data_IF_849108465409
#
_entry.id   IF_849108465409
#
_cell.length_a   1.000
_cell.length_b   1.000
_cell.length_c   1.000
_cell.angle_alpha   90.00
_cell.angle_beta   90.00
_cell.angle_gamma   90.00
#
_symmetry.space_group_name_H-M   'P 1'
#
loop_
_entity.id
_entity.type
_entity.pdbx_description
1 polymer ?
#
# COMPACT_ATOMS: atom_id res chain seq x y z
N UNK A 1 24.92 -14.94 8.90
CA UNK A 1 25.50 -13.95 7.48
C UNK A 1 24.80 -12.80 8.17
N UNK A 2 25.40 -11.76 8.09
CA UNK A 2 24.86 -10.37 8.12
C UNK A 2 24.17 -9.60 7.14
N UNK A 3 22.98 -9.45 7.16
CA UNK A 3 22.44 -8.64 6.17
C UNK A 3 22.02 -7.34 5.40
N UNK A 4 22.85 -7.05 4.52
CA UNK A 4 23.00 -5.59 4.07
C UNK A 4 22.05 -4.78 3.87
N UNK A 5 21.33 -3.84 4.45
CA UNK A 5 20.68 -3.28 3.81
C UNK A 5 20.63 -1.66 3.38
N UNK A 6 20.08 -1.28 2.38
CA UNK A 6 20.59 0.20 1.31
C UNK A 6 19.13 0.70 1.24
N UNK A 7 19.09 2.26 1.93
CA UNK A 7 18.17 3.11 1.40
C UNK A 7 18.92 3.96 0.19
N UNK A 8 17.99 4.03 -0.73
CA UNK A 8 18.88 4.68 -2.12
C UNK A 8 17.84 5.99 -2.22
N UNK A 9 18.64 7.19 -1.83
CA UNK A 9 17.72 8.33 -1.70
C UNK A 9 19.01 9.27 -2.72
N UNK A 10 18.02 10.30 -3.06
CA UNK A 10 18.29 11.19 -4.75
C UNK A 10 17.87 12.65 -3.99
N UNK A 11 18.64 13.74 -4.78
CA UNK A 11 18.11 15.36 -4.21
C UNK A 11 16.02 15.14 -4.70
N UNK A 12 15.30 15.22 -3.59
CA UNK A 12 14.14 15.76 -3.49
C UNK A 12 13.60 14.47 -2.99
N UNK A 13 14.13 13.03 -2.67
CA UNK A 13 13.43 12.06 -1.73
C UNK A 13 12.47 12.35 -0.98
N UNK A 14 11.49 11.47 0.00
CA UNK A 14 11.01 11.87 0.87
C UNK A 14 11.51 11.42 2.00
N UNK A 15 11.91 12.13 3.29
CA UNK A 15 12.31 11.84 4.01
C UNK A 15 11.61 10.54 5.20
N UNK A 16 10.35 10.32 4.63
CA UNK A 16 9.29 9.70 5.83
C UNK A 16 9.92 8.20 5.44
N UNK A 17 10.20 7.89 4.06
CA UNK A 17 10.64 6.82 3.52
C UNK A 17 11.88 5.86 4.31
N UNK A 18 12.75 6.42 5.31
CA UNK A 18 13.57 6.22 6.62
C UNK A 18 12.79 5.67 7.29
N UNK A 19 11.60 5.37 7.38
CA UNK A 19 11.03 4.59 8.31
C UNK A 19 11.01 2.97 7.73
N UNK A 20 11.10 2.88 6.58
CA UNK A 20 11.75 1.41 6.23
C UNK A 20 12.61 1.04 6.47
N UNK A 21 13.93 1.76 7.04
CA UNK A 21 15.08 1.33 7.58
C UNK A 21 14.93 0.95 8.63
N UNK A 22 14.13 1.98 9.93
CA UNK A 22 13.36 2.09 11.13
C UNK A 22 13.61 0.45 11.64
N UNK A 23 12.30 -0.05 10.63
CA UNK A 23 12.09 -1.54 10.89
C UNK A 23 13.23 -2.44 10.81
N UNK A 24 14.28 -2.70 10.21
CA UNK A 24 15.37 -3.45 9.91
C UNK A 24 16.02 -2.90 11.59
N UNK A 25 16.06 -1.69 11.72
CA UNK A 25 16.56 -1.25 12.88
C UNK A 25 16.11 -1.73 14.22
N UNK A 26 14.51 -1.87 14.30
CA UNK A 26 14.01 -2.52 15.79
C UNK A 26 14.56 -3.77 15.44
N UNK A 27 14.05 -4.45 14.14
CA UNK A 27 14.47 -6.06 14.22
C UNK A 27 15.31 -6.17 15.13
N UNK A 28 16.76 -5.61 14.66
CA UNK A 28 17.78 -6.09 15.40
C UNK A 28 17.91 -5.44 16.88
N UNK A 29 16.96 -4.73 17.52
CA UNK A 29 16.57 -4.60 18.71
C UNK A 29 16.32 -5.61 20.16
N UNK A 30 15.44 -6.78 18.60
CA UNK A 30 14.45 -8.06 19.32
C UNK A 30 15.76 -9.03 18.94
N UNK A 31 17.12 -9.05 18.87
CA UNK A 31 17.78 -9.71 18.63
C UNK A 31 18.86 -9.91 19.82
N UNK A 32 19.82 -11.18 20.18
CA UNK A 32 20.58 -11.24 20.49
C UNK A 32 22.01 -10.27 19.93
N UNK A 33 22.10 -10.66 19.11
CA UNK A 33 23.10 -10.33 17.65
C UNK A 33 22.09 -9.33 16.82
N UNK A 34 22.93 -8.01 16.29
CA UNK A 34 22.08 -7.78 15.14
C UNK A 34 22.35 -8.29 14.13
N UNK A 35 21.31 -8.68 12.77
CA UNK A 35 20.89 -9.59 11.46
C UNK A 35 21.34 -8.64 10.74
N UNK A 36 20.76 -7.20 10.66
CA UNK A 36 21.18 -5.98 9.31
C UNK A 36 21.58 -4.98 9.98
N UNK A 37 22.52 -4.29 9.06
CA UNK A 37 23.56 -3.67 8.94
C UNK A 37 22.83 -2.54 7.80
N UNK A 38 22.66 -1.54 8.36
CA UNK A 38 21.94 -0.27 7.67
C UNK A 38 22.74 0.72 6.88
N UNK A 39 21.97 1.11 5.71
CA UNK A 39 22.92 1.94 4.83
C UNK A 39 21.99 2.68 4.52
N UNK A 40 22.20 4.26 4.30
CA UNK A 40 22.01 5.40 3.69
C UNK A 40 22.92 5.47 2.17
N UNK A 41 22.23 5.76 1.25
CA UNK A 41 23.04 5.43 0.00
C UNK A 41 22.45 6.24 -1.18
N UNK A 42 23.66 6.86 -1.73
CA UNK A 42 22.93 7.58 -3.05
C UNK A 42 24.86 7.49 -4.38
N UNK A 43 24.43 8.40 -5.54
CA UNK A 43 25.16 7.79 -6.41
C UNK A 43 26.68 8.28 -5.77
N UNK A 44 26.85 9.82 -5.24
CA UNK A 44 28.28 10.33 -5.01
C UNK A 44 28.43 9.62 -3.69
N UNK A 45 27.37 9.63 -2.77
CA UNK A 45 27.58 9.46 -1.67
C UNK A 45 27.30 11.34 -0.83
N UNK A 46 28.01 11.28 0.71
CA UNK A 46 27.24 12.94 1.07
C UNK A 46 26.04 13.35 1.35
N UNK A 47 25.78 14.72 1.76
CA UNK A 47 24.23 14.86 2.21
C UNK A 47 23.78 14.87 0.92
N UNK A 48 22.25 14.39 1.53
CA UNK A 48 21.45 14.63 -0.02
C UNK A 48 20.36 15.28 0.97
N UNK A 49 19.46 16.17 0.20
CA UNK A 49 18.44 17.12 0.53
C UNK A 49 17.20 16.10 0.33
N UNK A 50 16.63 16.17 1.20
CA UNK A 50 15.05 15.74 0.88
C UNK A 50 13.94 16.88 0.55
N UNK A 51 12.72 16.38 0.07
CA UNK A 51 11.43 17.32 0.07
C UNK A 51 11.05 18.53 0.75
N UNK A 52 11.43 17.85 2.19
CA UNK A 52 11.19 18.76 3.39
C UNK A 52 12.11 19.83 4.00
N UNK A 53 13.55 19.56 3.17
CA UNK A 53 14.19 20.55 3.15
C UNK A 53 15.59 19.82 4.55
N UNK A 54 15.63 18.80 4.82
CA UNK A 54 16.48 17.89 5.71
C UNK A 54 16.82 17.33 4.97
N UNK A 55 18.49 17.34 5.05
CA UNK A 55 19.82 16.58 4.62
C UNK A 55 19.99 15.54 5.18
N UNK A 56 20.24 14.22 4.83
CA UNK A 56 20.86 13.03 5.24
C UNK A 56 22.50 12.67 4.42
N UNK A 57 23.32 12.29 4.97
CA UNK A 57 24.47 11.90 4.95
C UNK A 57 24.47 10.72 4.33
N UNK A 58 24.94 10.54 2.99
CA UNK A 58 24.93 8.74 2.43
C UNK A 58 26.26 8.69 2.08
N UNK A 59 25.99 7.19 1.69
CA UNK A 59 27.66 6.67 1.35
C UNK A 59 27.25 6.32 -0.22
N UNK A 60 28.48 6.47 -0.95
CA UNK A 60 28.14 5.98 -2.49
C UNK A 60 27.66 4.81 -2.53
N UNK A 61 27.10 4.57 -3.65
CA UNK A 61 26.31 2.92 -3.67
C UNK A 61 27.15 2.12 -4.12
N UNK A 62 28.06 1.49 -3.75
CA UNK A 62 28.70 0.23 -4.04
C UNK A 62 28.10 -0.63 -4.68
N UNK A 63 29.35 -1.17 -5.64
CA UNK A 63 28.82 -2.31 -6.55
C UNK A 63 28.92 -4.02 -6.11
N UNK A 64 28.00 -3.91 -4.55
CA UNK A 64 28.15 -5.11 -4.52
C UNK A 64 27.96 -5.44 -2.72
N UNK A 65 26.95 -6.51 -2.51
CA UNK A 65 26.47 -7.07 -1.00
C UNK A 65 25.77 -6.40 -0.17
N UNK A 66 25.03 -5.51 -0.88
CA UNK A 66 23.34 -5.67 -0.34
C UNK A 66 22.39 -6.80 -0.33
N UNK A 67 22.16 -7.32 0.61
CA UNK A 67 21.00 -8.07 0.33
C UNK A 67 19.39 -7.12 -0.06
N UNK A 68 19.80 -6.13 0.55
CA UNK A 68 18.25 -5.60 -0.24
C UNK A 68 18.64 -4.25 -0.49
N UNK A 69 18.04 -3.56 -1.27
CA UNK A 69 17.96 -1.99 -1.68
C UNK A 69 16.90 -1.63 -2.16
N UNK A 70 16.53 -0.68 -1.12
CA UNK A 70 15.05 0.19 -1.15
C UNK A 70 15.30 1.35 -2.00
N UNK A 71 14.56 1.90 -2.98
CA UNK A 71 14.91 2.90 -3.67
C UNK A 71 13.98 4.35 -2.94
N UNK A 72 14.08 4.99 -2.23
CA UNK A 72 13.16 5.72 -1.88
C UNK A 72 12.11 6.66 -3.00
N UNK A 73 11.25 7.17 -2.52
CA UNK A 73 10.33 7.89 -3.49
C UNK A 73 10.71 9.52 -2.96
N UNK A 74 9.42 10.38 -3.70
CA UNK A 74 9.73 11.85 -4.07
C UNK A 74 8.27 11.87 -3.98
N UNK A 75 8.28 13.12 -3.57
CA UNK A 75 6.48 14.01 -3.56
C UNK A 75 5.89 13.79 -5.15
N UNK A 76 6.13 13.88 -6.34
CA UNK A 76 6.03 13.79 -7.46
C UNK A 76 6.89 12.94 -8.23
N UNK A 77 6.49 12.64 -10.09
CA UNK A 77 7.41 11.97 -10.22
C UNK A 77 8.56 12.39 -9.96
N UNK A 78 9.58 11.26 -9.78
CA UNK A 78 10.97 11.98 -9.90
C UNK A 78 11.84 12.22 -11.89
N UNK A 79 11.87 12.77 -11.60
CA UNK A 79 13.37 12.69 -13.28
C UNK A 79 13.79 11.68 -13.13
N UNK A 80 14.22 11.70 -14.84
CA UNK A 80 14.96 10.44 -14.66
C UNK A 80 16.84 11.02 -13.88
N UNK A 81 17.07 9.13 -13.52
CA UNK A 81 18.59 9.63 -12.86
C UNK A 81 19.32 8.48 -13.02
N UNK A 82 20.25 8.94 -14.54
CA UNK A 82 20.81 7.84 -15.32
C UNK A 82 21.92 7.25 -14.90
N UNK A 83 22.35 7.66 -13.91
CA UNK A 83 23.87 7.55 -13.23
C UNK A 83 23.48 6.44 -12.07
N UNK A 84 22.21 6.54 -11.41
CA UNK A 84 21.25 6.07 -10.67
C UNK A 84 20.88 4.73 -11.04
N UNK A 85 20.20 5.01 -12.05
CA UNK A 85 19.26 3.99 -12.68
C UNK A 85 20.39 3.05 -13.36
N UNK A 86 21.48 3.03 -13.92
CA UNK A 86 22.60 2.15 -14.28
C UNK A 86 23.45 1.70 -13.45
N UNK A 87 23.53 2.11 -12.20
CA UNK A 87 23.87 1.68 -10.62
C UNK A 87 23.33 0.52 -9.92
N UNK A 88 21.72 0.89 -10.18
CA UNK A 88 20.97 0.24 -9.36
C UNK A 88 20.79 -1.28 -10.57
N UNK A 89 20.69 -1.06 -11.58
CA UNK A 89 20.89 -2.24 -12.86
C UNK A 89 21.70 -3.02 -12.54
N UNK A 90 23.27 -2.53 -12.57
CA UNK A 90 24.56 -3.23 -11.99
C UNK A 90 24.18 -4.09 -10.62
N UNK A 91 23.83 -3.59 -9.82
CA UNK A 91 23.71 -3.90 -8.52
C UNK A 91 22.84 -5.35 -8.39
N UNK A 92 21.18 -5.40 -9.37
CA UNK A 92 20.43 -6.23 -9.17
C UNK A 92 21.00 -7.63 -9.12
N UNK A 93 22.19 -8.26 -10.21
CA UNK A 93 22.37 -9.53 -10.48
C UNK A 93 22.87 -10.36 -9.11
N UNK A 94 23.47 -9.48 -7.83
CA UNK A 94 23.93 -9.48 -6.71
C UNK A 94 23.09 -9.32 -5.22
N UNK A 95 21.95 -8.52 -5.56
CA UNK A 95 21.04 -8.55 -4.71
C UNK A 95 20.02 -9.11 -4.84
N UNK A 96 19.10 -9.92 -3.29
CA UNK A 96 18.90 -10.79 -3.27
C UNK A 96 17.05 -10.26 -3.33
N UNK A 97 16.98 -8.60 -2.97
CA UNK A 97 15.91 -7.99 -2.97
C UNK A 97 15.85 -6.47 -3.52
N UNK A 98 15.25 -6.52 -4.57
CA UNK A 98 15.00 -4.87 -5.08
C UNK A 98 13.81 -4.69 -4.53
N UNK A 99 13.51 -3.24 -4.07
CA UNK A 99 12.69 -2.56 -3.72
C UNK A 99 12.17 -1.49 -4.10
N UNK A 100 11.46 -0.61 -4.74
CA UNK A 100 10.76 0.72 -4.24
C UNK A 100 9.49 1.09 -3.43
N UNK A 101 10.09 2.47 -2.77
CA UNK A 101 8.86 2.79 -1.83
C UNK A 101 8.20 3.92 -3.10
N UNK A 102 7.28 4.40 -3.06
CA UNK A 102 6.33 4.90 -3.41
C UNK A 102 6.52 5.44 -5.02
N UNK A 103 6.66 6.44 -5.43
CA UNK A 103 7.37 7.01 -6.65
C UNK A 103 9.07 6.70 -6.79
N UNK A 104 9.51 5.63 -6.18
CA UNK A 104 10.33 5.06 -6.61
C UNK A 104 10.55 3.88 -7.75
N UNK A 105 9.19 3.91 -7.71
CA UNK A 105 9.30 2.57 -8.93
C UNK A 105 9.54 3.24 -10.04
N UNK A 106 9.13 4.18 -10.23
CA UNK A 106 9.91 4.87 -11.58
C UNK A 106 10.90 4.89 -12.30
N UNK A 107 11.88 5.01 -10.89
CA UNK A 107 13.52 4.64 -11.24
C UNK A 107 13.89 3.66 -11.61
N UNK A 108 13.15 2.31 -10.71
CA UNK A 108 13.25 0.82 -10.91
C UNK A 108 13.14 0.53 -12.60
N UNK A 109 11.52 1.27 -12.73
CA UNK A 109 10.82 0.59 -13.94
C UNK A 109 11.95 1.00 -15.10
N UNK A 110 12.48 2.48 -15.32
CA UNK A 110 13.40 3.13 -16.14
C UNK A 110 14.40 2.03 -16.47
N UNK A 111 14.77 0.77 -15.17
CA UNK A 111 16.48 0.27 -15.45
C UNK A 111 15.83 -1.10 -16.06
N UNK A 112 14.55 -1.22 -16.46
CA UNK A 112 13.98 -2.53 -17.25
C UNK A 112 13.97 -3.76 -16.60
N UNK A 113 14.45 -3.86 -15.13
CA UNK A 113 14.12 -5.15 -13.84
C UNK A 113 12.85 -4.86 -13.07
N UNK A 114 11.93 -4.02 -13.92
CA UNK A 114 10.60 -4.32 -13.07
C UNK A 114 9.35 -4.92 -14.43
N UNK A 115 10.11 -5.06 -15.45
CA UNK A 115 9.64 -5.63 -16.87
C UNK A 115 8.74 -7.13 -16.70
N UNK A 116 7.77 -7.68 -17.24
CA UNK A 116 6.42 -8.51 -16.69
C UNK A 116 6.76 -8.91 -15.35
N UNK A 117 6.46 -7.83 -14.67
CA UNK A 117 6.43 -8.00 -12.79
C UNK A 117 5.42 -7.19 -12.36
N UNK A 118 4.67 -8.08 -11.66
CA UNK A 118 3.87 -6.75 -10.80
C UNK A 118 4.07 -6.07 -9.91
N UNK A 119 4.43 -4.72 -9.80
CA UNK A 119 4.60 -3.84 -9.33
C UNK A 119 3.18 -3.04 -8.60
N UNK A 120 3.68 -2.14 -7.19
CA UNK A 120 2.59 -1.18 -7.02
C UNK A 120 3.72 -0.01 -6.31
N UNK A 121 2.99 1.44 -6.64
CA UNK A 121 3.29 2.53 -6.51
C UNK A 121 1.80 3.54 -5.81
N UNK A 122 2.02 4.70 -5.39
CA UNK A 122 1.43 5.50 -4.99
C UNK A 122 0.14 5.31 -6.02
N UNK A 123 -1.19 5.02 -5.36
CA UNK A 123 -2.60 5.13 -6.22
C UNK A 123 -2.39 6.68 -7.79
N UNK A 124 -2.15 7.59 -6.98
CA UNK A 124 -2.82 9.06 -7.65
C UNK A 124 -1.62 8.72 -8.59
N UNK A 125 -0.69 8.18 -9.19
CA UNK A 125 0.55 8.41 -10.14
C UNK A 125 0.52 6.49 -11.04
N UNK A 126 -0.20 5.64 -10.19
CA UNK A 126 -0.12 4.00 -10.74
C UNK A 126 -0.72 4.29 -12.46
N UNK A 127 -1.57 4.76 -12.93
CA UNK A 127 -1.87 5.19 -14.44
C UNK A 127 -0.28 5.88 -15.05
N UNK A 128 0.10 6.45 -14.46
CA UNK A 128 1.20 7.17 -15.12
C UNK A 128 2.39 6.01 -15.19
N UNK A 129 2.36 5.41 -14.11
CA UNK A 129 3.39 4.37 -14.58
C UNK A 129 3.32 3.23 -15.24
N UNK A 130 2.14 2.77 -15.39
CA UNK A 130 1.55 2.11 -16.46
C UNK A 130 1.93 2.51 -17.73
N UNK A 131 1.62 3.46 -18.34
CA UNK A 131 1.48 4.43 -19.69
C UNK A 131 2.80 4.57 -19.89
N UNK A 132 4.10 5.33 -18.81
CA UNK A 132 5.49 5.34 -19.05
C UNK A 132 6.11 3.91 -19.62
N UNK A 133 5.78 3.02 -18.91
CA UNK A 133 6.08 1.37 -18.76
C UNK A 133 5.40 0.42 -18.76
N UNK A 134 4.74 0.30 -20.11
CA UNK A 134 3.92 -0.70 -20.14
C UNK A 134 4.14 -2.25 -20.62
N UNK A 135 5.07 -2.36 -20.06
CA UNK A 135 5.82 -3.80 -19.76
C UNK A 135 5.65 -4.32 -18.13
N UNK A 136 5.73 -3.04 -17.72
CA UNK A 136 4.82 -3.42 -15.71
C UNK A 136 4.08 -3.36 -16.11
N UNK A 137 3.63 -4.77 -14.89
CA UNK A 137 2.43 -4.85 -14.68
C UNK A 137 2.11 -3.85 -13.26
N UNK A 138 1.27 -2.46 -13.65
CA UNK A 138 0.77 -2.34 -11.98
C UNK A 138 -0.04 -2.20 -11.42
N UNK A 139 -0.62 -2.71 -10.40
CA UNK A 139 -1.03 -3.26 -9.06
C UNK A 139 -1.49 -2.24 -7.98
N UNK A 140 -2.87 -1.09 -8.60
CA UNK A 140 -3.00 0.02 -7.66
C UNK A 140 -3.33 0.02 -6.42
N UNK A 141 -4.36 -1.14 -6.58
CA UNK A 141 -5.21 -1.58 -5.05
C UNK A 141 -4.38 -1.97 -4.09
N UNK A 142 -2.85 -2.25 -4.02
CA UNK A 142 -1.71 -3.15 -3.47
C UNK A 142 -0.93 -1.84 -2.49
N UNK A 143 -0.91 -1.98 -0.62
CA UNK A 143 -0.10 -1.15 -0.06
C UNK A 143 1.26 -1.70 -0.60
N UNK A 144 1.79 -2.39 -0.90
CA UNK A 144 3.18 -3.73 -1.15
C UNK A 144 2.85 -4.97 -2.27
N UNK A 145 3.73 -5.24 -2.99
CA UNK A 145 3.36 -6.38 -4.00
C UNK A 145 4.54 -6.67 -3.77
N UNK A 146 4.99 -7.97 -3.81
CA UNK A 146 6.17 -9.30 -3.75
C UNK A 146 6.25 -9.74 -5.20
N UNK A 147 6.92 -9.74 -6.27
CA UNK A 147 6.73 -10.55 -7.43
C UNK A 147 8.76 -10.65 -7.18
N UNK A 148 8.51 -12.26 -6.62
CA UNK A 148 9.97 -12.43 -6.86
C UNK A 148 10.99 -11.74 -6.09
N UNK A 149 11.88 -11.29 -6.86
CA UNK A 149 12.77 -10.45 -6.36
C UNK A 149 12.42 -8.90 -5.82
N UNK A 150 11.61 -8.38 -6.91
CA UNK A 150 11.21 -7.27 -6.56
C UNK A 150 9.89 -6.99 -5.72
N UNK A 151 9.96 -6.66 -5.22
CA UNK A 151 8.99 -5.32 -3.96
C UNK A 151 8.83 -4.11 -4.14
N UNK A 152 7.83 -3.63 -4.06
CA UNK A 152 7.46 -2.19 -4.36
C UNK A 152 6.16 -2.14 -3.26
N UNK A 153 6.10 -0.58 -2.75
CA UNK A 153 4.80 -0.19 -1.83
C UNK A 153 4.53 1.20 -2.16
N UNK A 154 3.01 1.71 -2.24
CA UNK A 154 2.46 1.96 -2.40
C UNK A 154 2.83 4.27 -1.41
N UNK A 155 4.09 3.79 -0.95
CA UNK A 155 4.78 4.65 -0.70
C UNK A 155 4.23 5.45 1.56
N UNK A 156 4.28 6.00 1.76
CA UNK A 156 4.24 6.91 2.88
C UNK A 156 4.59 5.80 4.20
N UNK A 157 3.43 5.47 4.78
CA UNK A 157 3.82 4.39 5.82
C UNK A 157 3.72 2.91 5.35
N UNK A 158 3.20 2.55 4.11
CA UNK A 158 2.84 1.55 3.48
C UNK A 158 4.41 0.65 3.45
N UNK A 159 5.56 1.66 3.26
CA UNK A 159 6.84 1.08 3.44
C UNK A 159 7.16 0.48 4.21
N UNK A 160 7.02 0.52 5.79
CA UNK A 160 6.69 -0.21 6.98
C UNK A 160 5.92 -1.07 7.01
N UNK A 161 4.89 -1.56 6.18
CA UNK A 161 4.31 -2.95 6.24
C UNK A 161 5.15 -3.45 5.07
N UNK A 162 5.83 -3.09 4.22
CA UNK A 162 6.59 -3.88 3.30
C UNK A 162 7.52 -4.38 4.03
N UNK A 163 8.58 -3.66 4.56
CA UNK A 163 9.54 -3.96 5.38
C UNK A 163 9.37 -4.60 6.47
N UNK A 164 8.14 -4.51 7.23
CA UNK A 164 7.59 -5.65 7.92
C UNK A 164 7.45 -7.54 7.66
N UNK A 165 7.08 -7.06 6.78
CA UNK A 165 6.87 -8.61 5.66
C UNK A 165 8.13 -9.21 5.35
N UNK A 166 9.28 -8.51 4.83
CA UNK A 166 10.77 -8.96 4.64
C UNK A 166 11.09 -8.79 6.24
N UNK A 167 10.84 -8.48 7.08
CA UNK A 167 11.56 -9.01 8.60
C UNK A 167 11.18 -10.30 9.28
N UNK A 168 9.62 -10.19 8.33
CA UNK A 168 8.70 -11.50 8.84
C UNK A 168 9.47 -12.85 8.12
N UNK A 169 9.40 -12.68 6.93
CA UNK A 169 10.48 -13.66 5.91
C UNK A 169 11.69 -13.68 6.26
N UNK A 170 12.66 -13.33 6.75
CA UNK A 170 13.86 -13.01 7.14
C UNK A 170 14.24 -13.84 8.52
N UNK A 171 12.95 -13.70 9.69
CA UNK A 171 12.83 -13.87 11.28
C UNK A 171 11.70 -14.52 11.57
N UNK A 172 10.93 -14.62 10.97
CA UNK A 172 9.50 -15.53 11.62
C UNK A 172 8.68 -14.16 11.96
N UNK A 173 7.67 -14.66 12.28
CA UNK A 173 6.27 -13.82 12.59
C UNK A 173 6.45 -13.16 13.97
N UNK A 174 7.01 -13.68 15.10
CA UNK A 174 7.11 -13.53 15.99
C UNK A 174 7.62 -12.22 16.59
N UNK A 175 9.12 -12.25 16.12
CA UNK A 175 9.89 -11.24 15.61
C UNK A 175 9.31 -9.74 14.99
N UNK A 176 8.77 -10.08 13.73
CA UNK A 176 7.96 -9.12 12.98
C UNK A 176 7.31 -8.50 13.87
N UNK A 177 6.38 -9.39 15.03
CA UNK A 177 4.93 -8.87 15.60
C UNK A 177 5.98 -7.69 16.78
N UNK A 178 6.46 -8.38 17.59
CA UNK A 178 7.64 -7.46 18.01
C UNK A 178 8.35 -6.12 17.73
N UNK A 179 8.70 -5.77 16.77
CA UNK A 179 9.12 -5.14 15.67
C UNK A 179 8.03 -3.90 15.64
N UNK A 180 6.69 -4.53 14.91
CA UNK A 180 5.47 -3.67 15.29
C UNK A 180 5.23 -3.17 16.22
N UNK A 181 5.32 -3.59 17.35
CA UNK A 181 4.58 -3.48 18.66
C UNK A 181 5.79 -1.98 19.27
N UNK A 182 6.44 -2.30 19.19
CA UNK A 182 8.15 -1.08 19.82
C UNK A 182 7.83 0.16 18.94
N UNK A 183 7.38 -0.51 17.52
CA UNK A 183 7.11 1.09 16.88
C UNK A 183 5.95 1.56 17.12
N UNK A 184 4.70 1.35 17.67
CA UNK A 184 3.58 0.93 17.92
C UNK A 184 2.64 1.23 16.60
N UNK A 185 3.02 0.77 15.49
CA UNK A 185 2.66 0.01 14.34
C UNK A 185 1.45 -0.68 14.24
N UNK A 186 0.51 -1.11 13.54
CA UNK A 186 -0.62 -1.91 13.10
C UNK A 186 0.51 -3.09 12.74
N UNK A 187 0.62 -4.32 13.15
CA UNK A 187 1.32 -5.45 13.00
C UNK A 187 1.46 -5.82 11.68
N UNK A 188 -0.43 -6.03 11.11
CA UNK A 188 -0.71 -6.45 9.85
C UNK A 188 -1.75 -5.30 9.10
N UNK A 189 -1.30 -4.42 8.72
CA UNK A 189 -1.44 -3.73 6.90
C UNK A 189 -1.33 -4.96 5.95
N UNK A 190 -2.27 -5.75 5.45
CA UNK A 190 -2.06 -7.21 4.51
C UNK A 190 -1.67 -6.13 3.31
N UNK A 191 -1.01 -6.59 2.09
CA UNK A 191 -0.21 -6.37 1.00
C UNK A 191 -1.32 -5.93 -0.05
N UNK A 192 -3.23 -7.10 -0.12
CA UNK A 192 -4.35 -6.87 -0.33
C UNK A 192 -5.62 -5.75 -0.39
N UNK A 193 -4.60 -5.11 1.21
CA UNK A 193 -5.79 -3.97 1.78
C UNK A 193 -5.52 -2.79 0.37
N UNK A 194 -6.46 -2.59 0.16
CA UNK A 194 -6.66 -0.89 -0.64
C UNK A 194 -5.57 0.17 0.25
N UNK A 195 -4.93 0.95 -1.00
CA UNK A 195 -3.87 1.73 -0.52
C UNK A 195 -5.39 3.36 0.10
N UNK A 196 -6.23 3.33 -0.23
CA UNK A 196 -7.05 4.37 0.26
C UNK A 196 -8.63 3.69 0.84
N UNK A 197 -9.53 4.27 1.86
CA UNK A 197 -10.30 4.27 1.73
C UNK A 197 -11.06 4.77 0.19
N UNK A 198 -12.59 4.17 0.26
CA UNK A 198 -13.48 4.07 -0.86
C UNK A 198 -13.63 5.53 -0.88
N UNK A 199 -13.94 6.43 0.21
CA UNK A 199 -14.02 7.99 0.01
C UNK A 199 -13.20 8.63 -0.55
N UNK A 200 -11.81 8.86 -0.12
CA UNK A 200 -10.71 9.23 -1.16
C UNK A 200 -11.01 9.05 -2.03
N UNK A 201 -10.99 7.73 -3.34
CA UNK A 201 -11.31 8.35 -4.29
C UNK A 201 -12.49 8.35 -5.04
N UNK A 202 -13.52 8.87 -4.06
CA UNK A 202 -14.30 9.21 -4.67
C UNK A 202 -14.17 10.99 -4.76
N UNK A 203 -13.01 11.38 -4.14
CA UNK A 203 -12.73 12.60 -4.32
C UNK A 203 -13.95 13.86 -4.52
N UNK A 204 -14.54 14.31 -3.21
CA UNK A 204 -15.72 15.16 -3.08
C UNK A 204 -15.57 16.35 -3.27
N UNK A 205 -15.64 17.71 -4.29
CA UNK A 205 -15.29 19.15 -4.44
C UNK A 205 -15.97 19.86 -3.25
N UNK A 206 -16.79 19.18 -2.29
CA UNK A 206 -17.72 19.99 -1.45
C UNK A 206 -17.74 19.39 -0.09
N UNK A 207 -17.50 19.99 0.78
CA UNK A 207 -17.32 19.36 2.32
C UNK A 207 -19.11 18.80 2.44
N UNK A 208 -20.40 19.02 1.55
CA UNK A 208 -21.54 18.65 2.00
C UNK A 208 -21.44 17.25 1.72
N UNK A 209 -20.96 16.69 -0.15
CA UNK A 209 -21.01 15.39 -0.13
C UNK A 209 -19.60 14.46 0.48
N UNK A 210 -18.78 15.53 0.82
CA UNK A 210 -17.58 14.71 2.28
C UNK A 210 -18.43 14.05 3.43
N UNK A 211 -19.36 15.22 4.05
CA UNK A 211 -20.04 14.50 5.13
C UNK A 211 -20.92 13.43 5.10
N UNK A 212 -21.76 13.48 3.16
CA UNK A 212 -22.55 12.35 3.54
C UNK A 212 -22.15 11.50 3.51
N UNK A 213 -20.96 11.04 2.79
CA UNK A 213 -19.70 9.96 2.68
C UNK A 213 -19.44 9.44 3.72
N UNK A 214 -19.05 10.50 4.52
CA UNK A 214 -18.58 9.78 5.83
C UNK A 214 -19.77 9.37 6.78
N UNK A 215 -20.65 10.14 6.61
CA UNK A 215 -21.78 9.69 7.50
C UNK A 215 -22.62 8.47 6.81
N UNK A 216 -22.52 7.96 5.69
CA UNK A 216 -22.59 6.26 4.92
C UNK A 216 -21.53 5.62 5.42
N UNK A 217 -20.43 5.89 5.23
CA UNK A 217 -19.33 4.84 6.14
C UNK A 217 -19.94 4.75 7.15
N UNK A 218 -20.07 5.12 8.34
CA UNK A 218 -20.48 5.12 9.80
C UNK A 218 -21.67 4.44 9.97
N UNK A 219 -22.66 4.27 8.86
CA UNK A 219 -23.52 3.36 9.03
C UNK A 219 -24.00 2.58 7.81
N UNK A 220 -23.00 1.77 7.13
CA UNK A 220 -23.42 0.61 6.25
C UNK A 220 -24.18 -0.35 6.32
N UNK A 221 -23.89 -0.56 7.94
CA UNK A 221 -25.23 -1.64 8.00
C UNK A 221 -26.56 -0.94 7.92
N UNK A 222 -26.79 -0.28 7.28
CA UNK A 222 -28.27 0.15 7.59
C UNK A 222 -29.03 0.66 5.92
N UNK A 223 -30.11 0.33 5.92
CA UNK A 223 -30.40 0.83 4.79
C UNK A 223 -30.47 2.35 4.24
N UNK A 224 -29.22 3.20 3.67
CA UNK A 224 -29.13 4.32 2.99
C UNK A 224 -30.01 4.84 2.21
N UNK A 225 -30.55 5.45 2.20
CA UNK A 225 -31.50 6.06 0.71
C UNK A 225 -30.82 7.63 0.69
N UNK A 226 -31.64 7.88 -0.61
CA UNK A 226 -30.90 9.12 -1.61
C UNK A 226 -31.60 10.37 -0.29
N UNK A 227 -32.77 9.68 0.44
CA UNK A 227 -33.48 10.97 1.15
C UNK A 227 -32.93 11.20 1.94
N UNK A 228 -32.49 10.20 2.74
CA UNK A 228 -31.44 10.53 4.04
C UNK A 228 -30.52 10.50 3.94
N UNK A 229 -29.75 10.77 2.81
CA UNK A 229 -28.39 11.17 3.21
C UNK A 229 -28.15 12.83 2.36
N UNK A 230 -29.25 12.87 1.29
CA UNK A 230 -29.70 14.49 1.07
C UNK A 230 -30.24 15.17 2.68
N UNK A 231 -31.34 14.87 2.86
CA UNK A 231 -31.56 15.39 4.62
C UNK A 231 -30.55 15.27 5.73
N UNK A 232 -29.68 14.45 5.71
CA UNK A 232 -28.20 14.62 6.35
C UNK A 232 -27.30 16.38 6.32
N UNK A 233 -27.41 16.58 4.48
CA UNK A 233 -26.90 17.77 4.40
C UNK A 233 -28.05 18.88 4.13
N UNK A 234 -28.98 18.68 4.38
CA UNK A 234 -30.10 19.68 4.34
C UNK A 234 -30.07 20.52 2.88
N UNK A 235 -30.31 19.24 1.86
CA UNK A 235 -30.67 19.21 0.43
C UNK A 235 -31.89 18.27 0.18
N UNK A 236 -32.39 18.61 -1.06
CA UNK A 236 -33.78 18.09 -1.50
C UNK A 236 -33.00 16.90 -2.10
N UNK A 237 -33.59 15.31 -2.44
CA UNK A 237 -32.97 14.41 -2.83
C UNK A 237 -32.51 14.73 -4.47
N UNK A 238 -33.48 15.33 -5.33
CA UNK A 238 -32.98 15.48 -6.66
C UNK A 238 -31.81 16.69 -6.58
N UNK A 239 -31.73 17.30 -5.71
CA UNK A 239 -30.43 18.28 -5.72
C UNK A 239 -29.06 17.40 -5.25
N UNK A 240 -29.25 16.26 -4.46
CA UNK A 240 -28.68 15.48 -4.13
C UNK A 240 -27.78 14.91 -4.79
N UNK A 241 -28.60 14.10 -5.40
CA UNK A 241 -28.27 12.86 -6.41
C UNK A 241 -27.70 13.84 -7.58
N UNK A 242 -28.23 14.85 -8.33
CA UNK A 242 -27.24 15.68 -9.00
C UNK A 242 -25.81 15.76 -8.28
N UNK A 243 -25.66 16.88 -7.57
CA UNK A 243 -24.65 17.48 -7.32
C UNK A 243 -23.43 16.32 -6.59
N UNK A 244 -23.84 15.33 -5.98
CA UNK A 244 -22.93 14.01 -5.93
C UNK A 244 -23.02 13.64 -6.92
N UNK A 245 -23.46 13.55 -7.72
CA UNK A 245 -23.36 12.68 -9.51
C UNK A 245 -22.16 13.53 -10.10
N UNK A 246 -22.18 15.25 -10.24
CA UNK A 246 -21.36 15.98 -10.57
C UNK A 246 -20.20 15.96 -10.22
N UNK A 247 -20.02 16.04 -8.91
CA UNK A 247 -18.54 16.12 -8.00
C UNK A 247 -18.02 15.01 -7.75
N UNK A 248 -18.72 13.53 -7.63
CA UNK A 248 -17.88 12.21 -8.25
C UNK A 248 -17.76 11.82 -8.91
N UNK A 249 -18.55 11.77 -10.19
CA UNK A 249 -18.63 10.91 -11.07
C UNK A 249 -19.25 9.60 -10.76
N UNK A 250 -19.95 9.65 -10.14
CA UNK A 250 -21.04 8.20 -9.77
C UNK A 250 -22.16 8.60 -9.00
N UNK A 251 -23.35 7.99 -9.09
CA UNK A 251 -24.80 7.82 -8.49
C UNK A 251 -24.33 7.37 -7.13
N UNK A 252 -25.28 8.13 -6.03
CA UNK A 252 -25.13 7.76 -4.54
C UNK A 252 -24.96 6.24 -4.46
N UNK A 253 -25.97 5.44 -4.99
CA UNK A 253 -26.03 4.26 -4.76
C UNK A 253 -24.70 2.91 -5.11
N UNK A 254 -24.10 4.17 -6.22
CA UNK A 254 -23.04 2.72 -6.39
C UNK A 254 -21.50 3.52 -5.93
N UNK A 255 -21.91 4.74 -5.00
CA UNK A 255 -20.82 4.84 -3.87
C UNK A 255 -21.00 4.28 -2.26
N UNK A 256 -21.89 4.21 -2.49
CA UNK A 256 -22.25 3.25 -0.96
C UNK A 256 -22.09 1.82 -1.42
N UNK A 257 -22.54 0.98 -2.39
CA UNK A 257 -21.72 -0.06 -2.74
C UNK A 257 -20.33 0.12 -2.73
N UNK A 258 -19.80 0.72 -3.33
CA UNK A 258 -18.32 0.44 -2.64
C UNK A 258 -17.37 0.53 -1.78
N UNK A 259 -18.24 1.79 -0.60
CA UNK A 259 -17.71 1.50 0.90
C UNK A 259 -18.07 0.39 1.39
N UNK A 260 -19.35 -0.16 1.02
CA UNK A 260 -19.53 -1.70 1.40
C UNK A 260 -19.06 -2.76 1.32
N UNK A 261 -18.09 -2.73 -0.41
CA UNK A 261 -17.47 -4.08 -0.29
C UNK A 261 -16.60 -3.95 -0.03
N UNK A 262 -16.21 -2.55 0.13
CA UNK A 262 -14.55 -1.89 0.79
C UNK A 262 -14.54 -3.20 2.78
N UNK A 263 -15.82 -2.12 3.29
CA UNK A 263 -16.02 -2.57 4.79
C UNK A 263 -15.75 -3.83 4.81
N UNK A 264 -16.57 -4.87 3.53
CA UNK A 264 -16.77 -6.43 3.63
C UNK A 264 -15.97 -6.97 3.42
N UNK A 265 -14.44 -6.56 2.62
CA UNK A 265 -12.93 -7.14 2.35
C UNK A 265 -12.47 -6.68 4.20
N UNK A 266 -12.80 -5.68 4.24
CA UNK A 266 -11.85 -5.15 6.34
C UNK A 266 -12.54 -6.65 7.23
N UNK A 267 -13.80 -6.72 7.22
CA UNK A 267 -13.95 -7.75 8.17
C UNK A 267 -13.41 -8.91 7.88
N UNK A 268 -13.27 -9.67 6.71
CA UNK A 268 -12.59 -10.69 6.13
C UNK A 268 -10.99 -11.00 6.60
N UNK A 269 -10.50 -9.46 6.22
CA UNK A 269 -9.20 -9.46 6.59
C UNK A 269 -9.21 -9.72 7.98
N UNK A 270 -9.79 -9.08 9.13
CA UNK A 270 -10.11 -9.34 10.31
C UNK A 270 -10.61 -10.67 11.22
N UNK A 271 -10.61 -11.64 9.82
CA UNK A 271 -11.25 -13.04 10.79
C UNK A 271 -12.69 -13.72 10.10
N UNK A 272 -13.49 -12.43 10.19
CA UNK A 272 -14.25 -13.25 9.67
C UNK A 272 -14.91 -13.73 8.45
N UNK A 273 -15.32 -15.00 8.61
CA UNK A 273 -15.50 -16.04 7.84
C UNK A 273 -16.81 -16.46 7.37
N UNK A 274 -18.00 -16.11 7.66
CA UNK A 274 -19.34 -15.99 7.64
C UNK A 274 -19.98 -15.23 6.28
N UNK A 275 -20.03 -15.41 5.31
CA UNK A 275 -20.24 -14.59 3.94
C UNK A 275 -21.33 -14.17 4.05
N UNK A 276 -22.50 -14.70 5.16
CA UNK A 276 -24.21 -14.16 4.99
C UNK A 276 -23.93 -13.22 6.28
N UNK A 277 -22.91 -13.63 7.31
CA UNK A 277 -22.86 -12.45 8.31
C UNK A 277 -21.85 -11.30 8.13
N UNK A 278 -21.30 -11.20 6.83
CA UNK A 278 -20.37 -10.08 6.62
C UNK A 278 -21.30 -9.41 5.39
N UNK A 279 -22.33 -9.68 4.62
CA UNK A 279 -23.17 -9.38 4.17
C UNK A 279 -24.73 -8.70 4.78
N UNK A 280 -24.91 -8.87 6.26
CA UNK A 280 -25.22 -8.30 6.81
C UNK A 280 -24.80 -7.43 7.76
N UNK A 281 -23.56 -7.03 8.02
CA UNK A 281 -22.70 -6.50 8.88
C UNK A 281 -22.49 -5.69 7.85
N UNK A 282 -22.40 -5.21 6.56
CA UNK A 282 -22.15 -4.36 5.82
C UNK A 282 -23.53 -3.82 5.21
N UNK A 283 -24.74 -4.48 5.34
CA UNK A 283 -26.01 -3.62 4.65
C UNK A 283 -26.44 -4.06 3.41
N UNK A 284 -25.33 -5.12 2.81
CA UNK A 284 -25.86 -6.12 1.84
C UNK A 284 -27.29 -6.96 1.76
N UNK A 285 -27.07 -6.94 3.32
CA UNK A 285 -28.23 -8.47 3.38
C UNK A 285 -28.58 -9.23 2.79
N UNK A 286 -28.02 -9.76 1.96
CA UNK A 286 -27.84 -11.44 1.30
C UNK A 286 -26.55 -11.33 0.68
N UNK A 287 -26.51 -12.23 0.39
CA UNK A 287 -24.97 -13.14 0.31
C UNK A 287 -24.92 -13.14 -1.41
N UNK A 288 -25.77 -13.22 -2.02
CA UNK A 288 -25.59 -13.10 -3.78
C UNK A 288 -25.29 -11.60 -4.14
N UNK A 289 -26.16 -10.68 -3.11
CA UNK A 289 -25.45 -9.30 -3.67
C UNK A 289 -24.32 -8.69 -2.87
N UNK A 290 -23.42 -9.30 -2.29
CA UNK A 290 -22.08 -9.14 -1.75
C UNK A 290 -21.22 -9.97 -3.01
N UNK A 291 -21.78 -11.42 -2.98
CA UNK A 291 -20.86 -11.93 -3.74
C UNK A 291 -21.28 -10.89 -5.64
N UNK A 292 -21.91 -10.53 -6.42
CA UNK A 292 -22.22 -10.14 -7.22
C UNK A 292 -21.47 -8.68 -7.42
N UNK A 293 -21.58 -7.51 -6.03
CA UNK A 293 -20.31 -6.74 -5.69
C UNK A 293 -19.08 -6.68 -5.63
N UNK A 294 -18.62 -7.86 -4.65
CA UNK A 294 -17.37 -8.29 -4.81
C UNK A 294 -16.71 -8.92 -6.37
N UNK A 295 -17.46 -9.47 -6.91
CA UNK A 295 -16.83 -10.15 -8.44
C UNK A 295 -16.75 -8.84 -9.57
N UNK A 296 -17.35 -7.77 -9.69
CA UNK A 296 -17.38 -6.65 -10.05
C UNK A 296 -16.18 -5.58 -9.37
N UNK A 297 -15.99 -5.44 -8.08
CA UNK A 297 -14.82 -4.93 -7.44
C UNK A 297 -13.68 -5.65 -7.41
N UNK A 298 -13.27 -7.13 -7.44
CA UNK A 298 -12.25 -7.62 -7.46
C UNK A 298 -12.11 -8.94 -8.51
N UNK A 299 -12.86 -9.02 -9.58
CA UNK A 299 -12.92 -10.09 -10.29
C UNK A 299 -12.91 -11.70 -9.40
N UNK A 300 -12.97 -11.17 -7.99
CA UNK A 300 -13.24 -12.66 -7.55
C UNK A 300 -14.65 -12.97 -6.41
N UNK A 301 -15.19 -13.97 -5.87
CA UNK A 301 -16.02 -14.18 -5.13
C UNK A 301 -15.62 -14.03 -3.48
N UNK A 302 -16.47 -13.12 -2.70
CA UNK A 302 -15.90 -13.24 -1.26
C UNK A 302 -15.83 -14.41 -0.47
N UNK A 303 -15.88 -15.66 -0.95
CA UNK A 303 -15.68 -16.99 -0.22
C UNK A 303 -14.23 -17.07 -0.75
N UNK A 304 -13.53 -17.13 -1.51
CA UNK A 304 -11.88 -17.12 -1.98
C UNK A 304 -11.26 -15.63 -1.34
N UNK A 305 -11.52 -14.87 -1.06
CA UNK A 305 -10.67 -14.09 0.30
C UNK A 305 -11.17 -14.91 1.42
N UNK A 306 -12.35 -15.33 1.76
CA UNK A 306 -12.10 -16.00 3.01
C UNK A 306 -11.45 -17.40 3.36
N UNK A 307 -11.14 -18.00 2.31
CA UNK A 307 -10.21 -19.04 2.58
C UNK A 307 -8.93 -18.82 2.36
N UNK A 308 -8.86 -17.77 1.34
CA UNK A 308 -7.34 -16.99 1.96
C UNK A 308 -6.99 -16.74 3.18
N UNK A 309 -8.27 -16.04 3.83
CA UNK A 309 -7.86 -15.15 5.29
C UNK A 309 -8.05 -16.55 6.34
N UNK A 310 -8.59 -17.65 5.81
CA UNK A 310 -8.56 -18.99 6.76
C UNK A 310 -7.23 -19.41 6.91
N UNK A 311 -6.73 -20.03 5.78
CA UNK A 311 -5.51 -20.36 5.28
C UNK A 311 -4.59 -19.82 6.01
N UNK A 312 -4.42 -18.70 6.23
CA UNK A 312 -3.61 -17.85 6.80
C UNK A 312 -3.48 -17.33 8.23
N UNK A 313 -4.57 -17.72 9.27
CA UNK A 313 -5.13 -18.07 10.08
C UNK A 313 -4.45 -19.40 10.56
N UNK A 314 -4.90 -20.66 9.96
CA UNK A 314 -4.74 -21.95 10.71
C UNK A 314 -3.22 -22.06 10.83
N UNK A 315 -2.26 -21.48 10.02
CA UNK A 315 -0.80 -21.39 10.27
C UNK A 315 -0.47 -21.28 11.73
N UNK A 316 -1.37 -20.45 12.97
CA UNK A 316 -1.18 -19.70 13.64
C UNK A 316 -1.02 -20.73 14.95
N UNK A 317 -1.74 -21.97 14.67
CA UNK A 317 -2.28 -23.02 15.94
C UNK A 317 -1.53 -23.92 15.64
N UNK A 318 -0.58 -24.57 14.52
CA UNK A 318 0.72 -25.50 14.41
C UNK A 318 2.37 -25.40 14.76
N UNK A 319 2.14 -24.46 14.74
CA UNK A 319 3.34 -23.70 15.44
C UNK A 319 3.95 -22.36 16.44
#
# INVERSE_FOLDING_TARGET
MTKRIGLVIYPGFQALDMAALTVFEFANTQLAQPLYELATLSVAGGPIKSSSGVALDSQPVGWGGYDTLLVAGATHEPAPQPELEATLKAAAGATRRLASICTGAFILARTGLMDGKRVTTHWAIGRRLQELHPAVVVDEDKIYVKEGAIWSSAGVTACIDMALAMVEGDLGSDIARKVARAMVVYHRRTGGQSQFSAIAEIEPSSDRVKEALLYARDHLHKELSVEELAARVHWSPRHFSRMFQAQTGMAPAKAIEKLRVEAAHELIEQGHSSVGRIAEMTGFGDEERLRRAFLRAYGQPPKVFVQQARLRNEHIYLS
#
